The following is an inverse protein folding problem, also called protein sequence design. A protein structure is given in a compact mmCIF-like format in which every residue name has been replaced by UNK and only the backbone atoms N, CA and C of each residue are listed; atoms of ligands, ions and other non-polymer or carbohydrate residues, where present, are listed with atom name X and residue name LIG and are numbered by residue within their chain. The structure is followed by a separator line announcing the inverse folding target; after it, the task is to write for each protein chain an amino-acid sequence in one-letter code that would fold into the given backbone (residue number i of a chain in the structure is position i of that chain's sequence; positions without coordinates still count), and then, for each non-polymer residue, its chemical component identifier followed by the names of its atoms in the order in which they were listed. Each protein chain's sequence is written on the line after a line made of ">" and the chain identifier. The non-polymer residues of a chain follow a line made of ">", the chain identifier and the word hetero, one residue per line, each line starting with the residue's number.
data_IF_728192962547
#
_entry.id   IF_728192962547
#
_cell.length_a   1.000
_cell.length_b   1.000
_cell.length_c   1.000
_cell.angle_alpha   90.00
_cell.angle_beta   90.00
_cell.angle_gamma   90.00
#
_symmetry.space_group_name_H-M   'P 1'
#
loop_
_entity.id
_entity.type
_entity.pdbx_description
1 polymer ?
#
# COMPACT_ATOMS: atom_id res chain seq x y z
N UNK A 1 -22.46 -12.54 -32.62
CA UNK A 1 -20.71 -11.68 -32.66
C UNK A 1 -21.02 -10.01 -31.73
N UNK A 2 -19.83 -10.20 -30.82
CA UNK A 2 -19.97 -9.09 -30.04
C UNK A 2 -18.80 -7.99 -30.63
N UNK A 3 -19.42 -7.25 -31.27
CA UNK A 3 -18.34 -5.85 -31.25
C UNK A 3 -17.62 -5.42 -30.04
N UNK A 4 -16.74 -6.00 -30.01
CA UNK A 4 -15.68 -5.06 -28.99
C UNK A 4 -15.66 -3.79 -28.84
N UNK A 5 -16.45 -3.11 -27.89
CA UNK A 5 -16.52 -1.62 -27.56
C UNK A 5 -15.18 -1.47 -27.27
N UNK A 6 -14.92 -0.46 -28.43
CA UNK A 6 -13.51 0.76 -28.64
C UNK A 6 -13.99 1.91 -27.73
N UNK A 7 -14.16 2.10 -26.06
CA UNK A 7 -14.30 2.71 -25.06
C UNK A 7 -13.42 3.46 -25.22
N UNK A 8 -13.80 4.87 -26.16
CA UNK A 8 -12.71 5.94 -26.00
C UNK A 8 -12.25 6.43 -24.80
N UNK A 9 -11.25 6.48 -24.28
CA UNK A 9 -10.85 6.86 -22.76
C UNK A 9 -10.79 8.38 -22.79
N UNK A 10 -11.27 9.48 -21.96
CA UNK A 10 -12.17 10.76 -22.24
C UNK A 10 -11.14 10.96 -20.75
N UNK A 11 -10.69 12.00 -21.01
CA UNK A 11 -10.40 12.98 -19.15
C UNK A 11 -11.04 14.32 -19.46
N UNK A 12 -11.55 14.64 -17.63
CA UNK A 12 -12.54 15.44 -17.60
C UNK A 12 -11.52 16.88 -17.28
N UNK A 13 -11.39 18.23 -17.93
CA UNK A 13 -10.60 19.14 -17.89
C UNK A 13 -11.80 20.05 -16.88
N UNK A 14 -11.20 20.46 -15.68
CA UNK A 14 -12.43 21.54 -15.01
C UNK A 14 -11.13 23.18 -15.31
N UNK A 15 -12.10 24.11 -15.92
CA UNK A 15 -11.86 25.33 -16.29
C UNK A 15 -11.80 25.84 -14.81
N UNK A 16 -10.53 27.36 -15.09
CA UNK A 16 -10.86 28.09 -13.94
C UNK A 16 -12.24 28.28 -12.90
N UNK A 17 -13.77 28.98 -14.14
CA UNK A 17 -14.44 29.13 -14.12
C UNK A 17 -15.51 28.06 -13.50
N UNK A 18 -14.73 26.71 -13.14
CA UNK A 18 -15.32 25.43 -12.81
C UNK A 18 -16.58 24.84 -13.50
N UNK A 19 -16.01 25.21 -14.70
CA UNK A 19 -16.89 24.31 -15.77
C UNK A 19 -15.69 22.81 -15.97
N UNK A 20 -17.00 22.15 -16.55
CA UNK A 20 -15.89 20.35 -16.79
C UNK A 20 -16.01 20.51 -18.39
N UNK A 21 -15.11 19.85 -18.93
CA UNK A 21 -14.97 19.11 -20.46
C UNK A 21 -14.22 18.08 -20.38
N UNK A 22 -15.01 16.88 -20.72
CA UNK A 22 -14.42 15.94 -21.21
C UNK A 22 -13.92 16.10 -22.50
N UNK A 23 -12.63 15.37 -22.94
CA UNK A 23 -11.44 15.77 -24.27
C UNK A 23 -11.31 14.15 -24.20
N UNK A 24 -11.20 13.54 -25.09
CA UNK A 24 -10.43 12.48 -25.56
C UNK A 24 -9.10 12.42 -25.39
N UNK A 25 -8.59 11.52 -24.76
CA UNK A 25 -6.67 11.15 -23.93
C UNK A 25 -6.23 11.51 -25.17
N UNK A 26 -5.72 11.09 -26.69
CA UNK A 26 -5.42 10.92 -27.07
C UNK A 26 -5.29 12.57 -28.17
N UNK A 27 -6.50 12.99 -28.07
CA UNK A 27 -6.35 14.77 -28.17
C UNK A 27 -5.71 15.69 -26.89
N UNK A 28 -6.29 15.16 -25.99
CA UNK A 28 -5.31 15.83 -25.04
C UNK A 28 -4.02 15.80 -24.29
N UNK A 29 -3.15 14.80 -25.08
CA UNK A 29 -1.84 14.29 -25.15
C UNK A 29 -0.97 15.49 -26.67
N UNK A 30 -1.65 15.69 -27.11
CA UNK A 30 -1.18 16.55 -28.39
C UNK A 30 -1.06 17.51 -27.65
N UNK A 31 -1.59 18.62 -26.54
CA UNK A 31 -1.53 19.95 -25.87
C UNK A 31 -0.63 19.66 -24.85
N UNK A 32 0.78 20.80 -25.02
CA UNK A 32 1.42 20.67 -24.33
C UNK A 32 1.75 21.32 -22.96
N UNK A 33 0.12 22.10 -23.11
CA UNK A 33 -0.01 22.65 -21.52
C UNK A 33 -0.74 21.42 -20.43
N UNK A 34 -1.05 20.47 -21.16
CA UNK A 34 -1.45 19.06 -20.42
C UNK A 34 -0.24 18.36 -19.82
N UNK A 35 0.19 17.78 -20.58
CA UNK A 35 1.85 16.94 -20.80
C UNK A 35 2.32 18.06 -19.84
N UNK A 36 2.46 19.06 -19.83
CA UNK A 36 3.80 20.07 -19.01
C UNK A 36 3.29 19.75 -17.55
N UNK A 37 1.82 20.12 -17.02
CA UNK A 37 1.21 19.73 -15.99
C UNK A 37 1.28 18.69 -15.36
N UNK A 38 1.26 17.79 -16.08
CA UNK A 38 1.34 16.27 -15.68
C UNK A 38 2.32 15.65 -15.24
N UNK A 39 3.54 16.31 -15.69
CA UNK A 39 4.81 16.37 -16.06
C UNK A 39 5.10 16.58 -14.54
N UNK A 40 5.03 17.93 -14.27
CA UNK A 40 5.08 18.72 -13.24
C UNK A 40 4.43 18.05 -11.54
N UNK A 41 2.84 17.28 -12.06
CA UNK A 41 2.62 16.73 -10.71
C UNK A 41 3.69 15.65 -10.32
N UNK A 42 3.82 14.45 -11.55
CA UNK A 42 4.77 13.69 -11.29
C UNK A 42 6.15 14.44 -10.71
N UNK A 43 6.49 14.96 -11.20
CA UNK A 43 7.98 15.24 -10.52
C UNK A 43 7.96 15.97 -8.83
N UNK A 44 6.16 16.30 -8.82
CA UNK A 44 6.13 17.29 -7.37
C UNK A 44 5.67 15.62 -6.33
N UNK A 45 5.66 14.75 -7.08
CA UNK A 45 5.30 13.24 -5.94
C UNK A 45 6.45 12.75 -6.13
N UNK A 46 7.43 12.53 -6.76
CA UNK A 46 8.87 12.11 -6.85
C UNK A 46 9.84 12.71 -5.59
N UNK A 47 9.54 14.09 -6.11
CA UNK A 47 9.97 15.24 -5.06
C UNK A 47 9.63 14.93 -3.51
N UNK A 48 8.51 15.02 -3.31
CA UNK A 48 7.72 14.13 -2.02
C UNK A 48 7.98 12.92 -1.54
N UNK A 49 8.70 12.24 -2.39
CA UNK A 49 8.88 10.73 -1.31
C UNK A 49 10.03 10.92 -0.95
N UNK A 50 10.34 10.65 0.12
CA UNK A 50 11.31 10.28 1.01
C UNK A 50 12.87 9.51 0.36
N UNK A 51 13.77 9.71 0.86
CA UNK A 51 15.20 9.81 0.43
C UNK A 51 15.56 7.79 0.59
N UNK A 52 16.12 7.25 -0.54
CA UNK A 52 15.96 5.57 -0.68
C UNK A 52 16.76 5.42 0.49
N UNK A 53 16.20 4.40 1.36
CA UNK A 53 17.06 3.74 2.63
C UNK A 53 18.34 3.26 1.71
N UNK A 54 19.44 3.30 2.45
CA UNK A 54 20.72 2.19 2.03
C UNK A 54 19.85 1.00 2.73
N UNK A 55 21.00 0.00 1.58
CA UNK A 55 21.23 -1.38 1.80
C UNK A 55 21.10 -2.12 3.29
N UNK A 56 22.32 -0.85 3.99
CA UNK A 56 22.55 -1.66 5.16
C UNK A 56 21.32 -1.33 6.52
N UNK A 57 20.44 -0.78 6.12
CA UNK A 57 19.94 -0.13 6.90
C UNK A 57 18.12 -0.86 6.46
N UNK A 58 17.58 -1.34 5.32
CA UNK A 58 16.83 -1.75 5.33
C UNK A 58 17.62 -3.38 6.11
N UNK A 59 18.49 -3.87 5.84
CA UNK A 59 19.30 -5.09 6.36
C UNK A 59 19.02 -4.82 7.79
N UNK A 60 19.46 -3.66 8.27
CA UNK A 60 19.25 -3.44 10.06
C UNK A 60 17.75 -3.77 10.48
N UNK A 61 16.88 -2.96 9.63
CA UNK A 61 15.25 -3.13 9.89
C UNK A 61 14.89 -3.77 9.85
N UNK A 62 15.10 -5.05 8.79
CA UNK A 62 14.55 -6.66 8.48
C UNK A 62 14.89 -7.26 9.61
N UNK A 63 16.35 -7.67 10.11
CA UNK A 63 16.85 -8.39 11.04
C UNK A 63 15.92 -7.85 12.51
N UNK A 64 15.76 -6.55 12.66
CA UNK A 64 15.05 -6.64 13.95
C UNK A 64 13.62 -7.15 13.81
N UNK A 65 13.10 -6.91 12.92
CA UNK A 65 11.87 -7.58 12.99
C UNK A 65 11.55 -8.72 12.76
N UNK A 66 12.52 -9.68 12.18
CA UNK A 66 12.70 -11.20 12.17
C UNK A 66 12.89 -11.78 13.45
N UNK A 67 13.94 -11.05 14.45
CA UNK A 67 14.14 -10.65 15.67
C UNK A 67 12.71 -10.64 16.97
N UNK A 68 12.12 -10.32 16.34
CA UNK A 68 10.74 -9.79 17.29
C UNK A 68 9.50 -10.71 17.02
N UNK A 69 9.40 -11.70 15.67
CA UNK A 69 8.61 -12.10 15.31
C UNK A 69 9.26 -13.52 15.94
N UNK A 70 10.44 -13.81 16.36
CA UNK A 70 10.79 -15.00 17.12
C UNK A 70 10.77 -15.30 18.45
N UNK A 71 11.18 -13.94 19.00
CA UNK A 71 10.48 -13.46 20.34
C UNK A 71 9.16 -13.69 20.94
N UNK A 72 8.42 -13.02 20.00
CA UNK A 72 7.36 -13.03 19.88
C UNK A 72 6.64 -14.87 19.81
N UNK A 73 7.01 -15.69 19.00
CA UNK A 73 6.80 -17.30 19.45
C UNK A 73 7.59 -17.73 20.25
N UNK A 74 8.28 -17.21 20.70
CA UNK A 74 8.89 -18.01 21.76
C UNK A 74 8.01 -17.58 23.35
N UNK A 75 7.70 -16.64 23.19
CA UNK A 75 7.19 -16.08 24.28
C UNK A 75 5.48 -16.84 24.27
N UNK A 76 5.07 -16.94 23.18
CA UNK A 76 3.69 -17.63 23.27
C UNK A 76 3.82 -18.96 23.40
N UNK A 77 4.89 -19.67 22.89
CA UNK A 77 5.40 -21.03 23.58
C UNK A 77 5.42 -21.12 24.74
N UNK A 78 6.22 -20.12 25.31
CA UNK A 78 6.40 -20.44 27.31
C UNK A 78 5.32 -20.25 27.41
N UNK A 79 4.36 -19.42 27.24
CA UNK A 79 3.07 -19.06 27.83
C UNK A 79 2.32 -20.41 27.59
N UNK A 80 2.09 -21.18 26.69
CA UNK A 80 1.41 -22.13 26.31
C UNK A 80 2.33 -23.47 27.16
N UNK A 81 3.13 -23.05 27.25
CA UNK A 81 4.23 -24.55 27.95
C UNK A 81 3.96 -24.38 29.36
N UNK A 82 3.57 -23.27 29.92
CA UNK A 82 3.02 -22.88 31.12
C UNK A 82 1.71 -23.75 31.72
N UNK A 83 2.11 -24.76 32.33
CA UNK A 83 1.17 -25.37 33.21
C UNK A 83 0.27 -24.76 33.86
N UNK A 84 -0.90 -24.31 33.52
CA UNK A 84 -1.42 -23.60 34.78
C UNK A 84 -1.79 -23.98 36.29
N UNK A 85 -0.45 -23.17 36.95
CA UNK A 85 -0.68 -23.56 38.01
C UNK A 85 -1.73 -24.76 39.03
N UNK A 86 -1.53 -25.18 39.72
CA UNK A 86 -2.51 -25.92 40.58
C UNK A 86 -3.18 -27.28 39.87
N UNK A 87 -2.94 -28.21 40.40
CA UNK A 87 -3.66 -29.20 40.03
C UNK A 87 -5.16 -29.67 39.46
N UNK A 88 -5.48 -29.24 38.41
CA UNK A 88 -6.67 -28.75 37.68
C UNK A 88 -6.72 -29.81 36.47
N UNK A 89 -7.67 -31.17 36.75
CA UNK A 89 -7.94 -32.04 35.83
C UNK A 89 -8.35 -30.84 34.23
N UNK A 90 -7.69 -31.54 33.05
CA UNK A 90 -7.69 -31.23 32.40
C UNK A 90 -9.38 -31.19 31.36
N UNK A 91 -10.23 -31.67 32.36
CA UNK A 91 -11.95 -31.59 31.84
C UNK A 91 -12.64 -30.87 32.25
N UNK A 92 -12.13 -29.34 32.90
CA UNK A 92 -12.41 -28.38 33.73
C UNK A 92 -11.81 -27.09 32.90
N UNK A 93 -10.74 -27.59 31.48
CA UNK A 93 -10.54 -25.96 30.77
C UNK A 93 -10.60 -26.03 29.88
N UNK A 94 -12.35 -26.51 29.21
CA UNK A 94 -13.00 -26.59 28.05
C UNK A 94 -14.51 -25.40 28.43
N UNK A 95 -14.44 -24.71 28.13
CA UNK A 95 -15.88 -24.23 27.74
C UNK A 95 -16.69 -25.21 26.27
N UNK A 96 -17.61 -25.77 26.71
CA UNK A 96 -18.69 -26.29 25.54
C UNK A 96 -19.37 -25.32 24.53
#
# INVERSE_FOLDING_TARGET
>A
MAVANDSKKTIALRSSNGEEFEIEEAVAIESQMIVNGVIEEIMNLYRSLPPRPNIVEVEAAMTIVKSIEKEDLATMESISKQMKGIEIPGELLFVL
#
